data_IF_470685535921
#
_entry.id   IF_470685535921
#
_cell.length_a   1.000
_cell.length_b   1.000
_cell.length_c   1.000
_cell.angle_alpha   90.00
_cell.angle_beta   90.00
_cell.angle_gamma   90.00
#
_symmetry.space_group_name_H-M   'P 1'
#
loop_
_entity.id
_entity.type
_entity.pdbx_description
1 polymer ?
#
# COMPACT_ATOMS: atom_id res chain seq x y z
N UNK A 1 24.79 7.59 -63.04
CA UNK A 1 25.53 6.65 -62.23
C UNK A 1 25.98 7.94 -61.48
N UNK A 2 25.24 8.42 -60.79
CA UNK A 2 25.55 9.91 -59.98
C UNK A 2 25.91 9.23 -58.53
N UNK A 3 26.80 9.14 -58.18
CA UNK A 3 27.60 8.80 -56.61
C UNK A 3 27.29 10.12 -55.99
N UNK A 4 26.28 10.62 -55.31
CA UNK A 4 26.08 11.70 -53.97
C UNK A 4 27.36 11.14 -53.16
N UNK A 5 28.48 12.06 -53.45
CA UNK A 5 29.20 12.37 -52.15
C UNK A 5 29.04 13.04 -51.43
N UNK A 6 28.75 12.79 -49.62
CA UNK A 6 28.27 13.48 -48.54
C UNK A 6 29.18 14.10 -48.26
N UNK A 7 29.70 15.53 -47.99
CA UNK A 7 30.98 15.81 -47.43
C UNK A 7 31.52 15.47 -45.57
N UNK A 8 32.47 14.97 -45.07
CA UNK A 8 32.65 14.62 -43.66
C UNK A 8 31.71 15.26 -42.90
N UNK A 9 31.69 16.27 -42.73
CA UNK A 9 30.18 17.37 -42.20
C UNK A 9 29.22 16.93 -41.91
N UNK A 10 28.61 16.62 -42.96
CA UNK A 10 26.79 16.01 -42.92
C UNK A 10 27.19 14.46 -42.51
N UNK A 11 28.00 14.14 -42.32
CA UNK A 11 27.94 12.50 -41.81
C UNK A 11 28.19 12.80 -40.43
N UNK A 12 28.73 13.65 -39.70
CA UNK A 12 28.78 14.15 -37.86
C UNK A 12 27.54 14.87 -37.49
N UNK A 13 27.05 15.41 -38.38
CA UNK A 13 25.71 16.14 -38.02
C UNK A 13 24.16 14.92 -37.89
N UNK A 14 24.53 13.96 -38.72
CA UNK A 14 23.77 12.77 -38.59
C UNK A 14 23.54 12.28 -37.31
N UNK A 15 25.17 11.81 -37.39
CA UNK A 15 25.30 10.82 -35.82
C UNK A 15 24.70 11.58 -34.84
N UNK A 16 25.13 12.81 -34.75
CA UNK A 16 24.21 13.50 -33.47
C UNK A 16 23.11 13.87 -33.44
N UNK A 17 22.40 14.22 -34.46
CA UNK A 17 21.11 14.30 -34.10
C UNK A 17 20.10 12.89 -33.87
N UNK A 18 20.72 11.66 -34.06
CA UNK A 18 20.31 10.29 -34.08
C UNK A 18 20.79 10.01 -32.52
N UNK A 19 21.82 10.63 -31.77
CA UNK A 19 22.39 10.62 -30.42
C UNK A 19 21.21 11.88 -29.55
N UNK A 20 20.79 12.87 -29.95
CA UNK A 20 20.13 13.68 -29.65
C UNK A 20 18.40 13.32 -29.53
N UNK A 21 17.81 12.45 -30.55
CA UNK A 21 17.14 11.95 -30.56
C UNK A 21 16.67 10.36 -29.51
N UNK A 22 17.84 9.67 -29.56
CA UNK A 22 17.79 8.51 -28.53
C UNK A 22 18.09 9.19 -27.07
N UNK A 23 18.69 10.49 -26.43
CA UNK A 23 18.47 11.00 -25.23
C UNK A 23 16.31 11.76 -24.92
N UNK A 24 16.15 11.79 -26.31
CA UNK A 24 14.75 13.23 -26.00
C UNK A 24 13.57 11.66 -25.83
N UNK A 25 13.72 10.40 -26.19
CA UNK A 25 12.55 9.36 -25.66
C UNK A 25 12.89 9.12 -24.09
N UNK A 26 12.81 10.03 -23.00
CA UNK A 26 12.78 10.20 -21.94
C UNK A 26 12.36 8.57 -21.42
N UNK A 27 13.21 7.60 -20.42
CA UNK A 27 12.81 6.63 -20.10
C UNK A 27 11.60 6.95 -18.44
N UNK A 28 10.69 6.90 -18.89
CA UNK A 28 9.91 7.03 -17.82
C UNK A 28 10.15 5.85 -16.85
N UNK A 29 11.08 5.88 -15.80
CA UNK A 29 11.30 5.95 -14.85
C UNK A 29 10.50 5.49 -13.72
N UNK A 30 9.53 4.29 -13.22
CA UNK A 30 8.74 3.93 -12.64
C UNK A 30 9.56 4.32 -10.93
N UNK A 31 9.43 5.13 -10.20
CA UNK A 31 10.48 5.52 -9.17
C UNK A 31 9.80 5.06 -8.20
N UNK A 32 10.44 4.02 -7.25
CA UNK A 32 10.00 3.70 -5.75
C UNK A 32 9.33 4.69 -4.90
N UNK A 33 8.26 4.96 -4.40
CA UNK A 33 8.27 5.78 -3.46
C UNK A 33 7.48 5.23 -1.98
N UNK A 34 7.90 5.84 -0.97
CA UNK A 34 7.55 5.37 0.31
C UNK A 34 5.57 6.36 0.93
N UNK A 35 4.81 5.57 1.39
CA UNK A 35 3.63 6.08 2.09
C UNK A 35 3.68 6.37 3.85
N UNK A 36 4.25 6.86 4.65
CA UNK A 36 4.16 6.72 5.89
C UNK A 36 2.68 7.29 6.18
N UNK A 37 1.48 6.35 7.24
CA UNK A 37 0.56 6.95 7.89
C UNK A 37 0.62 6.23 9.43
N UNK A 38 0.11 7.22 10.03
CA UNK A 38 0.10 7.62 11.39
C UNK A 38 1.87 8.32 11.73
N UNK A 39 1.73 8.88 13.38
CA UNK A 39 2.43 9.62 13.73
C UNK A 39 3.22 9.46 15.38
N UNK A 40 1.76 8.45 15.72
CA UNK A 40 2.23 8.00 17.49
C UNK A 40 3.01 7.33 17.85
N UNK A 41 3.41 7.83 19.54
CA UNK A 41 4.53 7.46 19.71
C UNK A 41 4.22 5.86 20.80
N UNK A 42 3.01 6.30 21.05
CA UNK A 42 2.10 5.38 21.88
C UNK A 42 2.02 3.72 21.70
N UNK A 43 2.47 2.68 23.00
CA UNK A 43 3.25 1.12 22.23
C UNK A 43 1.84 0.35 22.89
N UNK A 44 1.63 -0.90 21.97
CA UNK A 44 0.42 -1.97 22.44
C UNK A 44 1.82 -2.70 23.39
N UNK A 45 2.78 -3.05 23.21
CA UNK A 45 3.65 -3.84 23.71
C UNK A 45 3.23 -5.06 24.50
N UNK A 46 2.17 -5.85 24.02
CA UNK A 46 1.41 -6.95 24.82
C UNK A 46 0.39 -6.61 25.80
N UNK A 47 -0.23 -5.06 25.67
CA UNK A 47 -1.08 -4.60 26.76
C UNK A 47 -2.61 -4.44 25.91
N UNK A 48 -2.13 -4.58 24.50
CA UNK A 48 -3.39 -4.09 23.80
C UNK A 48 -3.08 -5.10 22.87
N UNK A 49 -4.64 -6.05 21.82
CA UNK A 49 -4.23 -6.35 20.75
C UNK A 49 -3.68 -5.46 19.62
N UNK A 50 -2.60 -6.33 18.77
CA UNK A 50 -2.38 -5.82 17.88
C UNK A 50 -1.88 -6.30 16.67
N UNK A 51 -1.78 -6.39 15.33
CA UNK A 51 -1.36 -7.55 14.53
C UNK A 51 0.10 -8.55 14.48
N UNK A 52 0.95 -8.39 15.75
CA UNK A 52 2.11 -8.97 16.04
C UNK A 52 1.99 -9.72 17.19
N UNK A 53 1.16 -9.56 17.82
CA UNK A 53 1.08 -9.94 19.34
C UNK A 53 0.87 -11.46 19.65
N UNK A 54 1.54 -12.27 21.17
CA UNK A 54 1.52 -13.29 20.79
C UNK A 54 0.89 -13.73 22.22
N UNK A 55 0.01 -12.39 22.70
CA UNK A 55 -0.10 -12.93 24.44
C UNK A 55 -1.20 -13.78 24.41
N UNK A 56 -2.28 -14.36 22.86
CA UNK A 56 -2.79 -15.44 22.64
C UNK A 56 -2.44 -15.87 21.76
N UNK A 57 -3.00 -17.45 22.17
CA UNK A 57 -1.76 -18.27 20.76
C UNK A 57 -2.64 -17.93 19.55
N UNK A 58 -3.87 -17.51 18.99
CA UNK A 58 -4.31 -17.08 17.84
C UNK A 58 -4.85 -15.53 18.01
N UNK A 59 -4.48 -14.81 16.69
CA UNK A 59 -5.03 -13.57 16.59
C UNK A 59 -5.44 -13.26 15.05
N UNK A 60 -6.61 -13.00 15.01
CA UNK A 60 -6.96 -12.98 13.47
C UNK A 60 -7.78 -10.97 13.79
N UNK A 61 -6.89 -10.01 12.86
CA UNK A 61 -6.85 -9.04 12.86
C UNK A 61 -6.92 -7.76 11.73
N UNK A 62 -7.82 -7.05 11.40
CA UNK A 62 -8.05 -6.09 10.27
C UNK A 62 -8.69 -4.72 10.53
N UNK A 63 -7.87 -4.18 9.69
CA UNK A 63 -7.48 -2.21 9.72
C UNK A 63 -7.36 -1.81 8.34
N UNK A 64 -8.38 -0.26 8.68
CA UNK A 64 -8.35 0.49 7.42
C UNK A 64 -7.71 1.82 7.47
N UNK A 65 -7.35 2.17 6.20
CA UNK A 65 -6.40 3.14 6.09
C UNK A 65 -7.24 3.79 4.67
N UNK A 66 -8.16 4.90 5.04
CA UNK A 66 -8.75 5.88 4.09
C UNK A 66 -7.84 6.18 3.34
N UNK A 67 -9.15 6.27 2.07
CA UNK A 67 -8.51 7.22 0.38
C UNK A 67 -7.82 8.51 0.74
N UNK A 68 -8.60 9.13 2.02
CA UNK A 68 -7.78 10.50 2.01
C UNK A 68 -6.47 10.57 2.77
N UNK A 69 -6.54 9.41 3.66
CA UNK A 69 -5.31 9.46 4.35
C UNK A 69 -4.15 8.81 3.00
N UNK A 70 -4.40 8.17 1.98
CA UNK A 70 -3.37 7.42 1.46
C UNK A 70 -3.24 8.42 0.41
N UNK A 71 -3.69 9.35 -0.32
CA UNK A 71 -3.79 10.64 -0.79
C UNK A 71 -2.62 11.39 -0.18
N UNK A 72 -2.96 11.96 1.24
CA UNK A 72 -2.14 12.44 2.10
C UNK A 72 -0.87 12.30 2.03
N UNK A 73 -0.83 10.99 2.44
CA UNK A 73 0.43 10.03 2.21
C UNK A 73 0.94 9.92 0.70
N UNK A 74 0.62 10.65 -0.20
CA UNK A 74 1.39 10.84 -1.70
C UNK A 74 0.88 9.82 -2.49
N UNK A 75 -0.06 8.80 -2.37
CA UNK A 75 0.27 7.85 -3.00
C UNK A 75 -1.26 8.34 -4.48
N UNK A 76 -1.01 8.01 -5.68
CA UNK A 76 -1.84 8.36 -6.45
C UNK A 76 -2.86 6.82 -7.14
N UNK A 77 -3.69 7.36 -7.89
CA UNK A 77 -4.50 5.88 -8.27
C UNK A 77 -3.49 5.65 -9.24
N UNK A 78 -3.34 4.29 -9.35
CA UNK A 78 -2.76 3.18 -10.17
C UNK A 78 -1.23 2.91 -9.24
N UNK A 79 -1.57 3.70 -8.41
CA UNK A 79 -0.28 2.91 -7.46
C UNK A 79 -0.30 1.85 -6.77
N UNK A 80 1.37 0.98 -7.00
CA UNK A 80 1.22 -0.48 -6.81
C UNK A 80 1.93 -0.58 -5.71
N UNK A 81 1.70 -1.18 -4.53
CA UNK A 81 1.96 -1.63 -3.35
C UNK A 81 2.53 -2.54 -3.62
N UNK A 82 4.23 -2.79 -3.10
CA UNK A 82 4.73 -4.07 -3.11
C UNK A 82 5.78 -4.26 -1.87
N UNK A 83 5.86 -3.76 -0.75
CA UNK A 83 5.80 -3.89 0.41
C UNK A 83 4.77 -3.18 1.52
N UNK A 84 4.65 -3.70 2.85
CA UNK A 84 4.12 -2.77 3.58
C UNK A 84 4.94 -3.15 5.42
N UNK A 85 5.29 -2.20 6.33
CA UNK A 85 5.60 -2.63 6.97
C UNK A 85 5.16 -1.99 8.54
N UNK A 86 5.36 -2.12 9.44
CA UNK A 86 5.05 -1.81 10.58
C UNK A 86 6.07 -1.46 11.36
N UNK A 87 5.83 0.08 12.26
CA UNK A 87 6.41 0.19 13.48
C UNK A 87 6.68 -0.30 14.47
N UNK A 88 7.48 -1.20 14.55
CA UNK A 88 7.54 -2.61 15.65
C UNK A 88 8.55 -1.26 16.99
N UNK A 89 8.18 -1.67 18.13
CA UNK A 89 8.30 -1.60 19.75
C UNK A 89 8.22 -2.82 20.36
N UNK A 90 8.63 -3.56 20.46
CA UNK A 90 8.40 -4.62 21.04
C UNK A 90 8.66 -6.22 20.02
N UNK A 91 9.32 -6.90 19.91
CA UNK A 91 9.43 -8.04 19.63
C UNK A 91 8.47 -9.33 20.05
N UNK A 92 7.66 -9.61 18.86
CA UNK A 92 6.94 -11.47 18.86
C UNK A 92 8.16 -12.58 19.11
N UNK A 93 9.54 -12.25 19.22
CA UNK A 93 10.34 -13.52 18.66
C UNK A 93 9.68 -14.18 17.11
N UNK A 94 8.83 -14.48 16.94
CA UNK A 94 8.07 -15.40 15.60
C UNK A 94 6.46 -15.82 16.38
N UNK A 95 6.06 -15.35 15.38
CA UNK A 95 4.65 -15.48 14.91
C UNK A 95 4.83 -16.81 13.78
N UNK A 96 3.86 -17.93 13.75
CA UNK A 96 3.90 -18.65 13.16
C UNK A 96 2.88 -18.45 12.17
N UNK A 97 2.67 -18.95 11.19
CA UNK A 97 1.53 -19.25 9.94
C UNK A 97 1.30 -17.78 9.46
N UNK A 98 1.77 -16.52 9.58
CA UNK A 98 1.55 -14.81 9.56
C UNK A 98 1.25 -15.23 8.00
N UNK A 99 -0.20 -14.36 7.71
CA UNK A 99 -0.66 -14.16 6.29
C UNK A 99 -1.50 -12.80 6.40
N UNK A 100 -0.86 -12.25 4.93
CA UNK A 100 -1.72 -10.88 4.70
C UNK A 100 -2.63 -10.88 3.89
N UNK A 101 -3.64 -10.60 4.03
CA UNK A 101 -4.71 -10.11 2.83
C UNK A 101 -4.88 -8.63 3.12
N UNK A 102 -5.39 -8.50 1.65
CA UNK A 102 -5.56 -6.37 1.37
C UNK A 102 -6.79 -6.65 0.44
N UNK A 103 -7.24 -6.00 0.53
CA UNK A 103 -8.55 -5.68 -0.25
C UNK A 103 -9.23 -3.56 -0.61
N UNK A 104 -9.97 -3.17 -1.40
CA UNK A 104 -10.55 -2.45 -1.69
C UNK A 104 -11.98 -2.18 -0.84
N UNK A 105 -12.34 -1.82 -0.47
CA UNK A 105 -13.44 -0.98 0.15
C UNK A 105 -13.58 0.57 0.38
N UNK A 106 -15.06 0.82 0.74
CA UNK A 106 -15.71 2.20 0.45
C UNK A 106 -16.07 2.47 1.94
N UNK A 107 -15.45 1.57 2.68
CA UNK A 107 -15.72 2.11 3.95
C UNK A 107 -14.61 2.50 4.68
N UNK A 108 -14.86 3.58 6.19
CA UNK A 108 -13.97 4.23 5.96
C UNK A 108 -13.07 3.54 7.56
N UNK A 109 -13.65 2.97 8.01
CA UNK A 109 -13.49 1.98 9.23
C UNK A 109 -13.77 0.30 9.29
N UNK A 110 -12.90 -0.42 9.83
CA UNK A 110 -12.97 -2.27 9.64
C UNK A 110 -14.67 -2.15 10.16
N UNK A 111 -15.09 -1.80 10.68
CA UNK A 111 -16.92 -1.87 11.27
C UNK A 111 -17.43 -1.50 10.41
N UNK A 112 -18.60 -2.48 9.91
CA UNK A 112 -18.31 -3.90 10.12
C UNK A 112 -17.75 -4.43 9.36
N UNK A 113 -17.58 -5.87 10.34
CA UNK A 113 -16.06 -6.72 9.38
C UNK A 113 -16.42 -6.96 8.08
N UNK A 114 -15.09 -6.99 7.21
CA UNK A 114 -15.23 -6.94 6.14
C UNK A 114 -14.74 -7.99 5.45
N UNK A 115 -15.78 -9.02 5.02
CA UNK A 115 -16.02 -10.33 4.63
C UNK A 115 -15.28 -10.77 3.13
N UNK A 116 -15.31 -9.72 2.37
CA UNK A 116 -15.18 -10.09 1.08
C UNK A 116 -14.48 -9.27 0.35
N UNK A 117 -14.05 -9.34 -0.94
CA UNK A 117 -12.83 -8.50 -1.76
C UNK A 117 -11.82 -8.48 -0.78
N UNK A 118 -11.16 -9.20 -0.32
CA UNK A 118 -9.43 -9.35 0.09
C UNK A 118 -9.04 -10.84 -0.79
N UNK A 119 -7.69 -10.40 -0.98
CA UNK A 119 -6.67 -11.21 -1.74
C UNK A 119 -5.40 -11.28 -1.28
N UNK A 120 -4.71 -12.43 -1.11
CA UNK A 120 -3.73 -12.74 0.42
C UNK A 120 -2.92 -12.07 -1.00
N UNK A 121 -2.05 -10.92 -0.18
CA UNK A 121 -0.68 -10.81 -0.73
C UNK A 121 0.57 -10.88 -0.35
N UNK A 122 0.58 -11.33 1.09
CA UNK A 122 1.89 -12.57 1.47
C UNK A 122 1.11 -13.69 2.23
N UNK A 123 1.54 -14.84 1.09
CA UNK A 123 1.60 -16.38 1.43
C UNK A 123 2.16 -16.47 3.12
N UNK A 124 1.65 -17.11 3.51
CA UNK A 124 1.80 -17.79 5.03
C UNK A 124 3.26 -18.17 5.73
N UNK A 125 3.83 -17.39 6.00
CA UNK A 125 5.43 -17.38 6.61
C UNK A 125 5.55 -17.30 7.89
N UNK A 126 6.51 -17.59 8.49
CA UNK A 126 7.36 -17.74 10.24
C UNK A 126 7.68 -15.96 9.86
N UNK A 127 7.21 -15.17 10.52
CA UNK A 127 7.60 -13.62 10.72
C UNK A 127 8.20 -13.16 12.09
N UNK A 128 9.23 -12.85 11.73
CA UNK A 128 10.10 -12.23 13.31
C UNK A 128 10.51 -10.89 13.57
N UNK A 129 8.85 -10.12 14.25
CA UNK A 129 9.23 -8.85 13.86
C UNK A 129 10.75 -8.13 14.95
N UNK A 130 11.32 -7.21 13.78
CA UNK A 130 12.40 -6.56 14.04
C UNK A 130 12.36 -5.47 14.93
N UNK A 131 12.40 -5.23 16.13
CA UNK A 131 12.42 -4.01 16.91
C UNK A 131 12.92 -2.85 15.95
N UNK A 132 12.14 -1.37 15.61
CA UNK A 132 12.38 -0.85 15.36
C UNK A 132 13.06 0.93 15.88
N UNK A 133 13.20 1.67 15.78
CA UNK A 133 13.50 3.21 16.28
C UNK A 133 11.95 3.70 16.04
N UNK A 134 11.58 4.82 16.06
CA UNK A 134 10.52 5.40 16.25
C UNK A 134 10.65 6.25 14.77
N UNK A 135 9.58 5.70 14.13
CA UNK A 135 9.35 6.54 12.88
C UNK A 135 10.40 5.46 11.15
N UNK A 136 10.71 4.22 12.14
CA UNK A 136 11.17 3.39 11.24
C UNK A 136 10.11 1.44 11.11
N UNK A 137 10.35 0.86 10.30
CA UNK A 137 9.62 -0.02 9.62
C UNK A 137 9.92 -0.96 9.09
N UNK A 138 9.36 -2.36 10.11
CA UNK A 138 9.94 -3.75 9.85
C UNK A 138 8.86 -3.84 8.84
N UNK A 139 9.77 -4.00 7.23
CA UNK A 139 8.83 -4.19 6.16
C UNK A 139 9.02 -5.94 5.85
N UNK A 140 7.56 -5.99 5.38
CA UNK A 140 7.29 -6.97 5.10
C UNK A 140 7.04 -7.00 3.17
N UNK A 141 7.76 -7.51 2.28
CA UNK A 141 7.46 -7.75 1.22
C UNK A 141 6.45 -8.38 0.60
N UNK A 142 5.17 -8.42 -0.01
CA UNK A 142 4.30 -8.81 -0.65
C UNK A 142 4.87 -10.03 -1.86
N UNK A 143 4.58 -10.87 -1.52
CA UNK A 143 4.27 -11.58 -2.48
C UNK A 143 3.57 -11.24 -4.31
N UNK A 144 1.88 -10.95 -3.81
CA UNK A 144 1.42 -10.62 -4.66
C UNK A 144 1.35 -9.13 -4.78
N UNK A 145 1.88 -7.98 -5.86
CA UNK A 145 2.12 -6.42 -5.88
C UNK A 145 0.23 -6.14 -5.41
N UNK A 146 0.08 -5.29 -4.66
CA UNK A 146 -1.50 -4.87 -4.18
C UNK A 146 -1.97 -3.34 -5.02
N UNK A 147 -2.68 -3.01 -6.21
CA UNK A 147 -2.70 -1.81 -7.00
C UNK A 147 -3.93 -1.16 -6.02
N UNK A 148 -3.61 0.02 -5.76
CA UNK A 148 -4.60 0.81 -4.93
C UNK A 148 -5.47 2.19 -6.42
N UNK A 149 -6.67 2.09 -6.46
CA UNK A 149 -7.57 2.88 -7.42
C UNK A 149 -7.42 4.29 -6.77
N UNK A 150 -7.00 4.49 -6.13
CA UNK A 150 -7.15 5.84 -6.09
C UNK A 150 -8.60 7.06 -5.63
N UNK A 151 -9.02 5.92 -4.95
CA UNK A 151 -10.63 6.62 -4.42
C UNK A 151 -11.29 5.50 -3.08
N UNK A 152 -11.09 4.62 -3.48
CA UNK A 152 -11.21 3.12 -1.73
C UNK A 152 -10.29 3.58 -0.86
N UNK A 153 -10.68 2.98 0.47
CA UNK A 153 -9.75 2.67 1.30
C UNK A 153 -9.46 1.26 0.93
N UNK A 154 -8.48 0.80 1.10
CA UNK A 154 -7.27 -0.04 1.61
C UNK A 154 -7.66 -0.72 3.43
N UNK A 155 -8.35 -2.10 2.98
CA UNK A 155 -8.23 -2.84 4.13
C UNK A 155 -6.88 -4.07 4.44
N UNK A 156 -6.36 -3.88 5.27
CA UNK A 156 -5.33 -4.79 5.36
C UNK A 156 -6.08 -5.96 6.47
N UNK A 157 -6.09 -7.46 6.52
CA UNK A 157 -6.29 -8.33 7.10
C UNK A 157 -5.04 -8.98 7.59
N UNK A 158 -4.93 -9.43 9.04
CA UNK A 158 -3.51 -10.28 9.02
C UNK A 158 -4.12 -11.14 10.02
N UNK A 159 -3.45 -12.34 9.97
CA UNK A 159 -3.86 -13.75 10.82
C UNK A 159 -2.67 -14.37 11.11
N UNK A 160 -2.53 -15.08 12.32
CA UNK A 160 -1.31 -15.86 12.78
C UNK A 160 -1.89 -17.25 13.27
N UNK A 161 -0.41 -18.32 13.05
CA UNK A 161 -0.82 -19.50 13.17
C UNK A 161 -0.83 -19.47 14.63
N UNK A 162 -0.60 -20.59 15.52
CA UNK A 162 -0.57 -20.90 17.04
C UNK A 162 1.05 -20.50 17.54
N UNK A 163 0.47 -19.57 18.25
CA UNK A 163 2.16 -19.05 19.05
C UNK A 163 1.84 -19.24 20.73
N UNK A 164 3.63 -19.71 20.76
CA UNK A 164 3.34 -19.64 22.96
C UNK A 164 3.09 -18.69 23.40
N UNK A 165 2.41 -18.66 24.51
CA UNK A 165 2.24 -17.62 25.61
C UNK A 165 3.54 -17.32 26.34
N UNK A 166 4.16 -16.31 25.52
CA UNK A 166 5.90 -16.04 26.72
C UNK A 166 6.31 -15.10 25.60
N UNK A 167 6.28 -14.02 26.67
CA UNK A 167 7.09 -12.89 26.95
C UNK A 167 8.70 -12.93 25.86
N UNK A 168 8.97 -11.85 25.00
CA UNK A 168 8.24 -10.44 24.27
C UNK A 168 7.04 -10.93 24.14
N UNK A 169 6.01 -10.53 24.08
CA UNK A 169 4.21 -10.65 23.63
C UNK A 169 4.26 -10.35 22.14
N UNK A 170 5.33 -9.28 22.32
CA UNK A 170 5.00 -8.52 20.66
C UNK A 170 4.46 -6.99 20.78
N UNK A 171 5.08 -5.53 19.90
CA UNK A 171 4.17 -4.50 20.43
C UNK A 171 4.45 -3.46 19.02
N UNK A 172 3.94 -2.54 19.12
CA UNK A 172 3.63 -1.72 17.71
C UNK A 172 3.65 -0.42 18.43
N UNK A 173 4.42 0.33 17.31
CA UNK A 173 3.96 2.25 17.84
C UNK A 173 2.03 2.16 17.06
N UNK A 174 1.72 3.25 17.84
CA UNK A 174 0.02 3.34 17.12
C UNK A 174 -0.38 4.50 17.09
N UNK A 175 -1.10 5.20 16.08
CA UNK A 175 -1.77 6.59 16.43
C UNK A 175 -2.92 6.14 16.38
N UNK A 176 -3.85 7.01 18.13
CA UNK A 176 -4.95 6.47 18.53
C UNK A 176 -6.11 7.05 17.21
N UNK A 177 -7.21 6.43 16.86
CA UNK A 177 -7.98 6.70 15.51
C UNK A 177 -9.41 6.36 16.59
N UNK A 178 -10.28 6.68 15.70
CA UNK A 178 -11.92 6.45 16.23
C UNK A 178 -12.04 4.48 16.03
N UNK A 179 -13.11 4.71 17.12
CA UNK A 179 -13.49 2.90 17.44
C UNK A 179 -14.03 2.18 16.33
N UNK A 180 -13.49 1.33 15.97
CA UNK A 180 -13.44 0.58 14.57
C UNK A 180 -12.74 0.52 13.51
N UNK A 181 -11.70 1.66 13.85
CA UNK A 181 -10.66 1.79 12.79
C UNK A 181 -9.71 0.27 12.38
N UNK A 182 -9.71 -0.02 13.99
CA UNK A 182 -9.58 -1.60 13.53
C UNK A 182 -10.46 -2.59 14.65
N UNK A 183 -10.20 -3.94 14.16
CA UNK A 183 -10.73 -5.07 14.34
C UNK A 183 -9.99 -5.99 15.04
N UNK A 184 -10.72 -6.96 15.83
CA UNK A 184 -9.72 -8.11 16.25
C UNK A 184 -10.71 -9.34 16.79
N UNK A 185 -10.51 -10.54 17.04
CA UNK A 185 -10.56 -11.63 17.34
C UNK A 185 -9.56 -12.48 17.47
N UNK A 186 -9.93 -12.78 19.17
CA UNK A 186 -8.27 -13.14 19.73
C UNK A 186 -8.66 -14.87 21.01
N UNK A 187 -8.03 -16.01 20.60
CA UNK A 187 -8.20 -17.02 21.00
C UNK A 187 -7.22 -17.79 21.67
N UNK A 188 -7.39 -18.44 22.28
CA UNK A 188 -6.69 -19.70 22.60
C UNK A 188 -6.86 -20.82 22.62
N UNK A 189 -6.51 -22.13 22.35
CA UNK A 189 -6.56 -23.59 21.82
C UNK A 189 -7.17 -23.91 20.69
N UNK A 190 -7.76 -22.55 19.56
CA UNK A 190 -8.21 -22.83 18.47
C UNK A 190 -7.58 -21.58 17.17
N UNK A 191 -7.62 -21.83 16.00
CA UNK A 191 -7.09 -20.90 14.73
C UNK A 191 -8.73 -20.25 14.72
N UNK A 192 -7.82 -18.85 14.37
CA UNK A 192 -9.42 -17.62 14.55
C UNK A 192 -9.29 -17.21 13.16
N UNK A 193 -8.39 -17.39 11.88
CA UNK A 193 -8.29 -16.95 10.55
C UNK A 193 -9.78 -16.97 9.95
N UNK A 194 -10.73 -18.26 9.85
CA UNK A 194 -11.74 -18.11 9.23
C UNK A 194 -13.04 -17.23 10.26
N UNK A 195 -12.15 -16.93 11.87
CA UNK A 195 -13.38 -16.12 12.36
C UNK A 195 -13.42 -14.72 12.22
N UNK A 196 -15.30 -14.13 11.73
CA UNK A 196 -14.70 -12.93 11.63
C UNK A 196 -14.57 -12.36 12.86
N UNK A 197 -13.88 -10.85 12.30
CA UNK A 197 -13.37 -10.46 13.71
C UNK A 197 -14.61 -9.55 14.88
N UNK A 198 -14.37 -9.56 16.00
CA UNK A 198 -15.79 -9.18 16.68
C UNK A 198 -15.37 -8.22 17.61
N UNK A 199 -14.26 -7.24 18.14
CA UNK A 199 -13.85 -6.25 19.05
C UNK A 199 -13.18 -5.45 18.37
N UNK A 200 -14.10 -4.18 18.20
CA UNK A 200 -13.17 -2.56 17.73
C UNK A 200 -12.18 -2.57 18.67
N UNK A 201 -11.43 -1.91 18.31
CA UNK A 201 -10.06 -1.32 18.72
C UNK A 201 -9.83 0.36 18.31
N UNK A 202 -9.16 1.08 18.93
CA UNK A 202 -8.55 2.48 18.48
C UNK A 202 -6.93 2.49 18.16
N UNK A 203 -6.18 1.72 18.88
CA UNK A 203 -4.89 1.52 18.49
C UNK A 203 -4.58 1.27 17.28
N UNK A 204 -4.20 2.02 16.19
CA UNK A 204 -4.37 1.72 14.50
C UNK A 204 -2.63 1.66 14.64
N UNK A 205 -2.18 0.78 13.97
CA UNK A 205 -0.63 0.74 13.73
C UNK A 205 -0.31 2.16 12.69
N UNK A 206 0.74 2.01 12.91
CA UNK A 206 1.29 3.28 12.22
C UNK A 206 2.04 2.26 11.10
N UNK A 207 1.47 2.31 10.01
CA UNK A 207 2.31 1.74 8.85
C UNK A 207 2.77 2.66 7.49
N UNK A 208 3.80 1.67 6.96
CA UNK A 208 4.18 2.33 6.35
C UNK A 208 3.79 1.21 4.49
N UNK A 209 4.12 2.19 3.70
CA UNK A 209 3.99 1.39 2.12
C UNK A 209 4.90 1.34 1.40
N UNK A 210 5.44 0.81 0.64
CA UNK A 210 6.67 1.06 -0.35
C UNK A 210 6.00 0.63 -2.13
N UNK A 211 5.57 1.58 -2.78
CA UNK A 211 4.72 1.38 -3.66
C UNK A 211 5.68 1.91 -4.96
N UNK A 212 5.24 1.57 -6.12
CA UNK A 212 5.74 2.23 -7.44
C UNK A 212 4.71 3.02 -7.83
N UNK A 213 5.21 4.49 -8.10
CA UNK A 213 3.54 5.31 -8.68
C UNK A 213 3.26 4.76 -9.87
N UNK A 214 1.67 5.26 -9.79
CA UNK A 214 1.07 4.82 -11.04
C UNK A 214 1.15 5.87 -11.86
N UNK A 215 1.57 5.61 -13.41
CA UNK A 215 1.90 5.92 -14.66
C UNK A 215 0.75 6.94 -14.79
N UNK A 216 1.54 8.60 -14.30
CA UNK A 216 0.58 10.03 -15.23
C UNK A 216 0.00 9.87 -15.94
N UNK A 217 -1.22 10.63 -15.88
CA UNK A 217 -2.13 10.71 -17.34
C UNK A 217 -0.96 11.66 -18.40
N UNK A 218 -0.53 11.13 -19.31
CA UNK A 218 0.06 11.64 -20.58
C UNK A 218 -0.87 11.94 -21.74
N UNK A 219 -0.56 13.59 -22.09
CA UNK A 219 -0.97 13.68 -23.17
C UNK A 219 -1.42 15.19 -23.18
N UNK A 220 -1.64 16.33 -23.78
CA UNK A 220 -2.50 17.35 -24.07
C UNK A 220 -3.58 17.35 -24.61
N UNK A 221 -4.62 17.66 -23.90
CA UNK A 221 -6.44 17.22 -24.66
C UNK A 221 -5.92 18.29 -25.99
N UNK A 222 -6.88 17.60 -26.69
CA UNK A 222 -6.86 17.65 -27.75
C UNK A 222 -8.05 19.33 -28.11
N UNK A 223 -7.28 20.22 -28.70
CA UNK A 223 -8.30 21.31 -28.68
C UNK A 223 -9.29 20.97 -29.87
N UNK A 224 -11.05 21.07 -28.89
CA UNK A 224 -11.63 20.71 -29.58
C UNK A 224 -12.81 20.03 -28.82
N UNK A 225 -14.09 20.55 -29.31
CA UNK A 225 -15.33 19.64 -28.55
C UNK A 225 -15.57 18.97 -27.28
N UNK A 226 -15.40 18.79 -26.07
CA UNK A 226 -15.27 18.23 -25.13
C UNK A 226 -16.87 17.07 -25.63
N UNK A 227 -15.68 15.61 -25.57
CA UNK A 227 -16.64 14.50 -25.84
C UNK A 227 -17.21 14.43 -24.32
N UNK A 228 -18.01 13.52 -24.09
CA UNK A 228 -18.47 13.91 -22.03
C UNK A 228 -17.86 12.98 -21.52
N UNK A 229 -17.01 11.93 -22.20
CA UNK A 229 -16.05 11.31 -21.61
C UNK A 229 -14.72 11.01 -22.37
N UNK A 230 -13.53 11.44 -21.66
CA UNK A 230 -12.46 10.76 -22.71
C UNK A 230 -11.42 10.18 -21.26
N UNK A 231 -11.59 8.78 -22.11
CA UNK A 231 -10.14 8.15 -21.44
C UNK A 231 -8.96 8.19 -20.95
N UNK A 232 -8.49 9.02 -20.15
CA UNK A 232 -6.90 9.33 -19.75
C UNK A 232 -5.85 9.22 -19.37
N UNK A 233 -6.75 8.01 -18.41
CA UNK A 233 -6.26 7.32 -17.43
C UNK A 233 -6.90 5.84 -17.56
N UNK A 234 -5.82 4.80 -17.17
CA UNK A 234 -6.26 3.59 -16.40
C UNK A 234 -5.79 2.98 -15.15
N UNK A 235 -6.85 2.67 -14.41
CA UNK A 235 -7.55 2.38 -14.59
C UNK A 235 -9.05 3.64 -14.14
N UNK A 236 -8.81 4.58 -14.17
CA UNK A 236 -9.45 5.72 -13.65
C UNK A 236 -9.93 6.74 -14.86
N UNK A 237 -11.26 6.83 -15.05
CA UNK A 237 -12.03 7.97 -16.35
C UNK A 237 -11.58 9.15 -15.36
N UNK A 238 -10.86 10.04 -16.05
CA UNK A 238 -11.56 11.64 -15.67
C UNK A 238 -12.50 12.46 -16.89
N UNK A 239 -13.87 13.30 -15.94
CA UNK A 239 -14.54 13.73 -16.76
C UNK A 239 -14.27 15.11 -16.62
N UNK A 240 -14.25 15.65 -17.55
CA UNK A 240 -13.94 17.36 -17.55
C UNK A 240 -15.28 17.64 -18.16
N UNK A 241 -15.96 18.31 -16.99
CA UNK A 241 -17.17 19.30 -16.68
C UNK A 241 -16.59 20.67 -17.40
N UNK A 242 -16.63 20.82 -18.96
CA UNK A 242 -17.09 22.60 -18.97
C UNK A 242 -18.27 23.10 -19.08
N UNK A 243 -18.57 24.21 -17.96
CA UNK A 243 -19.44 25.11 -18.62
C UNK A 243 -19.01 26.47 -19.33
N UNK A 244 -19.58 26.14 -20.18
CA UNK A 244 -18.97 27.99 -21.59
C UNK A 244 -20.53 28.11 -21.95
N UNK A 245 -20.61 29.36 -21.61
CA UNK A 245 -21.79 29.85 -22.38
C UNK A 245 -21.37 30.39 -23.75
N UNK A 246 -22.54 30.43 -24.60
CA UNK A 246 -22.17 30.32 -26.26
C UNK A 246 -21.80 31.72 -26.52
#
# INVERSE_FOLDING_TARGET
>A
MNKHTYTPIQRWNRWLYCLILLLAFGVSRSQGATAIIGTGTSTTNGSTADPIERYYNYIHFQMVWTAAELTTAGMSSGSTITAMGFSVSESAVSLSNYTISMGLTSQTLANPYISSGLTVVKNSFTYAPVVQTAGNFDMITLDVPFVWDGTSSIVVNTCTGSNPFTSPYGGLRYTTATSGAVRYVRTDGSSNCATATGTNGTNRPNIRFDYTAGTPCSGTPNPGTVPSTAGYCVPGTVSIASTGYT
#
